data_IF_728817249656
#
_entry.id   IF_728817249656
#
_cell.length_a   1.000
_cell.length_b   1.000
_cell.length_c   1.000
_cell.angle_alpha   90.00
_cell.angle_beta   90.00
_cell.angle_gamma   90.00
#
_symmetry.space_group_name_H-M   'P 1'
#
loop_
_entity.id
_entity.type
_entity.pdbx_description
1 polymer ?
#
# COMPACT_ATOMS: atom_id res chain seq x y z
N UNK A 1 -9.76 -12.84 -7.05
CA UNK A 1 -10.57 -12.02 -6.06
C UNK A 1 -9.08 -11.40 -5.45
N UNK A 2 -9.49 -10.07 -4.11
CA UNK A 2 -8.98 -9.32 -3.73
C UNK A 2 -9.09 -8.73 -2.67
N UNK A 3 -8.78 -8.70 -1.37
CA UNK A 3 -8.94 -8.49 0.09
C UNK A 3 -7.93 -7.30 0.29
N UNK A 4 -7.39 -6.74 -0.69
CA UNK A 4 -6.64 -5.81 -0.41
C UNK A 4 -6.26 -4.57 0.91
N UNK A 5 -6.05 -4.38 1.86
CA UNK A 5 -6.44 -2.97 2.60
C UNK A 5 -5.97 -1.50 2.05
N UNK A 6 -5.33 -1.76 1.00
CA UNK A 6 -4.32 -0.73 0.85
C UNK A 6 -4.95 0.59 -0.62
N UNK A 7 -5.69 1.37 -0.53
CA UNK A 7 -6.06 2.17 -1.56
C UNK A 7 -4.71 2.90 -1.93
N UNK A 8 -4.52 2.67 -3.51
CA UNK A 8 -3.42 2.93 -4.41
C UNK A 8 -4.12 4.49 -4.77
N UNK A 9 -4.86 5.41 -5.30
CA UNK A 9 -5.36 6.58 -5.59
C UNK A 9 -7.09 6.38 -5.60
N UNK A 10 -7.22 7.50 -5.15
CA UNK A 10 -9.11 7.89 -5.54
C UNK A 10 -8.70 9.36 -5.99
N UNK A 11 -9.58 9.37 -7.15
CA UNK A 11 -9.64 10.82 -7.46
C UNK A 11 -11.00 10.73 -8.09
N UNK A 12 -11.57 11.91 -7.08
CA UNK A 12 -12.66 12.57 -6.83
C UNK A 12 -13.62 14.09 -6.90
N UNK A 13 -14.28 14.49 -8.47
CA UNK A 13 -14.10 16.01 -8.72
C UNK A 13 -12.62 16.55 -8.47
N UNK A 14 -11.63 16.40 -9.83
CA UNK A 14 -9.92 16.82 -9.35
C UNK A 14 -9.90 16.58 -7.98
N UNK A 15 -10.38 15.75 -6.72
CA UNK A 15 -9.33 15.81 -5.60
C UNK A 15 -9.06 14.42 -5.63
N UNK A 16 -7.60 14.54 -5.29
CA UNK A 16 -6.69 13.22 -5.02
C UNK A 16 -6.27 12.56 -3.93
N UNK A 17 -6.69 11.34 -3.76
CA UNK A 17 -6.47 10.83 -2.31
C UNK A 17 -5.63 9.67 -2.58
N UNK A 18 -4.46 9.18 -1.79
CA UNK A 18 -3.86 8.20 -1.98
C UNK A 18 -3.25 8.10 -0.16
N UNK A 19 -3.59 6.49 0.45
CA UNK A 19 -3.64 6.42 1.36
C UNK A 19 -2.38 5.07 1.94
N UNK A 20 -1.20 5.43 1.73
CA UNK A 20 0.12 3.99 2.17
C UNK A 20 -0.05 3.60 3.33
N UNK A 21 0.08 2.62 3.73
CA UNK A 21 -0.18 2.03 5.03
C UNK A 21 1.70 1.24 5.14
N UNK A 22 1.92 1.25 6.13
CA UNK A 22 3.39 0.65 6.87
C UNK A 22 3.46 0.82 8.70
N UNK A 23 3.10 -1.02 8.60
CA UNK A 23 2.85 -1.59 9.98
C UNK A 23 1.93 -1.70 10.25
N UNK A 24 1.66 -2.89 11.00
CA UNK A 24 0.16 -3.95 11.26
C UNK A 24 0.54 -4.04 12.26
N UNK A 25 -0.70 -4.41 13.35
CA UNK A 25 -1.01 -4.94 14.84
C UNK A 25 -2.44 -5.71 14.81
N UNK A 26 -2.14 -6.88 15.40
CA UNK A 26 -3.43 -7.80 15.31
C UNK A 26 -4.78 -7.14 16.32
N UNK A 27 -5.82 -7.12 16.17
CA UNK A 27 -7.53 -7.27 16.93
C UNK A 27 -7.51 -7.61 17.91
N UNK A 28 -7.52 -7.40 19.37
CA UNK A 28 -7.66 -8.11 20.53
C UNK A 28 -9.18 -7.74 20.69
N UNK A 29 -10.16 -9.04 21.47
CA UNK A 29 -11.21 -8.44 22.38
C UNK A 29 -11.21 -7.70 23.65
N UNK A 30 -10.11 -8.30 23.83
CA UNK A 30 -9.87 -7.07 25.33
C UNK A 30 -9.55 -5.64 25.31
N UNK A 31 -10.51 -4.65 25.37
CA UNK A 31 -10.32 -3.39 25.23
C UNK A 31 -9.22 -2.69 25.56
N UNK A 32 -8.27 -3.67 26.55
CA UNK A 32 -7.09 -2.78 26.86
C UNK A 32 -5.72 -3.38 26.28
N UNK A 33 -5.33 -4.65 25.89
CA UNK A 33 -4.96 -5.25 24.57
C UNK A 33 -4.97 -4.47 23.49
N UNK A 34 -6.18 -3.82 23.07
CA UNK A 34 -6.58 -3.49 21.82
C UNK A 34 -6.10 -2.22 21.55
N UNK A 35 -5.93 -1.64 22.45
CA UNK A 35 -5.73 -0.19 22.93
C UNK A 35 -4.26 -0.17 23.04
N UNK A 36 -3.38 -1.53 23.69
CA UNK A 36 -2.01 -1.36 23.65
C UNK A 36 -1.14 -1.76 22.53
N UNK A 37 -2.20 -2.35 21.57
CA UNK A 37 -1.49 -2.65 20.21
C UNK A 37 -1.92 -1.08 18.99
N UNK A 38 -2.64 -0.22 19.56
CA UNK A 38 -2.72 0.99 18.47
C UNK A 38 -1.47 2.14 19.22
N UNK A 39 -1.42 1.76 20.72
CA UNK A 39 -0.60 2.84 21.22
C UNK A 39 1.61 2.10 20.77
N UNK A 40 1.37 0.89 20.81
CA UNK A 40 2.53 0.23 20.08
C UNK A 40 3.19 0.64 18.48
N UNK A 41 1.78 0.73 17.99
CA UNK A 41 1.85 0.70 16.24
C UNK A 41 1.99 1.77 16.50
N UNK A 42 1.54 3.03 17.20
CA UNK A 42 1.73 4.55 16.35
C UNK A 42 3.09 5.24 16.86
N UNK A 43 3.62 4.24 17.93
CA UNK A 43 5.01 5.05 18.86
C UNK A 43 6.06 4.10 18.27
N UNK A 44 6.13 2.85 17.15
CA UNK A 44 6.66 1.93 16.77
C UNK A 44 7.92 3.03 15.56
N UNK A 45 9.22 3.13 15.82
CA UNK A 45 9.75 4.15 14.83
C UNK A 45 10.32 3.35 13.55
N UNK A 46 10.51 1.97 13.48
CA UNK A 46 10.18 1.16 12.03
C UNK A 46 9.40 1.88 11.06
N UNK A 47 8.38 1.29 12.05
CA UNK A 47 6.71 1.65 11.17
C UNK A 47 6.62 2.85 10.59
N UNK A 48 6.52 3.66 11.46
CA UNK A 48 6.47 5.42 11.21
C UNK A 48 7.81 5.92 10.44
N UNK A 49 9.12 5.40 10.71
CA UNK A 49 10.05 5.59 9.45
C UNK A 49 10.13 5.15 8.08
N UNK A 50 9.52 4.04 7.70
CA UNK A 50 8.95 3.46 6.87
C UNK A 50 7.74 4.03 5.69
N UNK A 51 6.85 4.28 6.78
CA UNK A 51 5.40 5.44 6.26
C UNK A 51 5.67 6.59 5.69
N UNK A 52 6.68 7.39 6.79
CA UNK A 52 7.42 8.65 6.11
C UNK A 52 8.23 8.33 4.90
N UNK A 53 9.15 7.53 4.59
CA UNK A 53 9.80 7.35 3.54
C UNK A 53 8.66 6.93 2.58
N UNK A 54 7.26 6.45 2.27
CA UNK A 54 6.26 6.08 1.13
C UNK A 54 5.83 7.46 1.39
N UNK A 55 5.30 7.85 1.81
CA UNK A 55 4.63 9.74 2.25
C UNK A 55 5.64 10.34 1.07
N UNK A 56 6.52 10.80 1.79
CA UNK A 56 7.68 11.43 0.87
C UNK A 56 7.96 11.14 -0.77
N UNK A 57 7.42 9.56 -1.05
CA UNK A 57 7.43 9.49 -2.61
C UNK A 57 6.41 9.80 -3.06
N UNK A 58 5.26 9.53 -2.05
CA UNK A 58 3.76 9.21 -2.89
C UNK A 58 3.32 10.95 -2.96
N UNK A 59 3.86 11.97 -2.26
CA UNK A 59 4.00 13.41 -2.27
C UNK A 59 4.61 13.52 -3.43
N UNK A 60 5.92 13.33 -3.91
CA UNK A 60 6.28 13.23 -5.08
C UNK A 60 6.14 13.08 -6.54
N UNK A 61 5.35 12.07 -6.08
CA UNK A 61 4.80 10.98 -7.37
C UNK A 61 3.37 11.85 -7.81
N UNK A 62 2.40 12.01 -6.95
CA UNK A 62 1.20 12.99 -7.33
C UNK A 62 1.46 14.60 -7.07
N UNK A 63 3.12 15.14 -7.14
CA UNK A 63 2.87 15.86 -6.91
C UNK A 63 3.80 16.82 -8.43
N UNK A 64 3.24 15.58 -9.30
CA UNK A 64 3.90 16.01 -10.87
C UNK A 64 2.68 16.48 -11.90
N UNK A 65 1.78 15.91 -11.46
CA UNK A 65 0.00 15.99 -11.61
C UNK A 65 -0.46 16.69 -11.19
N UNK A 66 -0.38 17.21 -9.73
CA UNK A 66 -1.37 18.11 -9.53
C UNK A 66 -1.15 19.48 -8.96
N UNK A 67 -1.88 20.33 -8.94
CA UNK A 67 -1.44 21.81 -9.15
C UNK A 67 -0.29 22.38 -7.79
N UNK A 68 0.10 23.45 -8.33
CA UNK A 68 1.65 23.75 -7.10
C UNK A 68 1.04 24.15 -6.09
N UNK A 69 1.46 23.47 -4.64
CA UNK A 69 0.91 23.94 -3.17
C UNK A 69 -0.18 23.67 -3.16
N UNK A 70 -1.02 22.53 -4.01
CA UNK A 70 -2.19 21.83 -3.63
C UNK A 70 -2.07 20.36 -2.62
N UNK A 71 -0.82 19.84 -3.18
CA UNK A 71 -0.45 18.60 -1.85
C UNK A 71 -0.03 18.35 -0.30
N UNK A 72 -1.28 17.88 0.38
CA UNK A 72 -0.88 18.36 1.54
C UNK A 72 -0.91 16.50 2.37
N UNK A 73 -0.82 16.70 3.40
CA UNK A 73 -0.46 15.43 4.15
C UNK A 73 -1.38 15.99 5.56
N UNK A 74 -3.32 15.92 5.19
CA UNK A 74 -3.73 16.27 6.58
C UNK A 74 -3.18 15.06 7.66
N UNK A 75 -3.42 13.73 7.37
CA UNK A 75 -3.09 13.16 8.33
C UNK A 75 -1.68 12.10 8.31
N UNK A 76 -0.96 12.26 9.33
CA UNK A 76 0.30 11.21 9.41
C UNK A 76 0.39 10.68 10.54
N UNK A 77 0.37 9.28 10.29
CA UNK A 77 0.22 8.19 11.23
C UNK A 77 -0.57 7.70 12.11
N UNK A 78 -1.84 7.88 11.49
CA UNK A 78 -3.02 7.98 11.81
C UNK A 78 -3.29 6.22 11.90
N UNK A 79 -3.81 5.61 12.89
CA UNK A 79 -4.09 4.19 12.63
C UNK A 79 -5.46 4.05 12.78
N UNK A 80 -6.06 3.19 11.72
CA UNK A 80 -6.93 2.98 11.23
C UNK A 80 -7.35 1.66 11.56
N UNK A 81 -8.36 1.39 12.10
CA UNK A 81 -8.95 0.11 12.99
C UNK A 81 -9.49 -0.35 11.65
N UNK A 82 -9.35 -1.94 11.36
CA UNK A 82 -9.91 -2.31 10.60
C UNK A 82 -10.83 -4.08 11.45
N UNK A 83 -11.36 -4.89 10.96
CA UNK A 83 -12.49 -6.30 11.87
C UNK A 83 -11.41 -7.15 12.61
N UNK A 84 -9.64 -7.13 11.57
CA UNK A 84 -8.62 -8.24 11.83
C UNK A 84 -7.42 -7.24 12.31
N UNK A 85 -6.81 -6.11 12.19
CA UNK A 85 -6.15 -5.80 12.12
C UNK A 85 -6.26 -4.15 12.36
N UNK A 86 -5.46 -3.45 13.20
CA UNK A 86 -5.02 -2.10 13.13
C UNK A 86 -3.48 -1.78 12.16
N UNK A 87 -3.96 -0.49 11.16
CA UNK A 87 -2.99 -0.46 10.19
C UNK A 87 -2.31 1.26 10.75
N UNK A 88 -1.12 1.88 10.62
CA UNK A 88 -0.82 2.97 10.58
C UNK A 88 -0.91 3.75 8.83
N UNK A 89 -1.39 4.40 9.16
CA UNK A 89 -2.09 4.75 7.97
C UNK A 89 -1.80 6.45 7.47
N UNK A 90 -1.21 6.49 6.53
CA UNK A 90 -1.09 8.41 6.35
C UNK A 90 -1.79 8.95 5.19
N UNK A 91 -2.48 10.26 5.25
CA UNK A 91 -3.70 10.30 4.39
C UNK A 91 -2.78 11.33 3.66
N UNK A 92 -2.25 11.79 2.02
CA UNK A 92 -1.99 12.61 0.75
C UNK A 92 -2.95 12.84 0.27
N UNK A 93 -3.12 14.06 -0.45
CA UNK A 93 -3.92 14.72 -1.30
C UNK A 93 -3.75 15.71 -1.59
N UNK A 94 -4.03 16.04 -2.62
CA UNK A 94 -3.79 17.37 -4.01
C UNK A 94 -5.22 17.41 -4.16
N UNK A 95 -5.26 18.46 -5.77
CA UNK A 95 -5.91 18.91 -6.53
C UNK A 95 -5.13 18.53 -7.76
N UNK A 96 -6.15 17.77 -8.88
CA UNK A 96 -5.28 17.81 -10.04
C UNK A 96 -5.06 18.87 -11.03
N UNK A 97 -4.26 18.82 -11.49
CA UNK A 97 -3.91 20.26 -12.34
C UNK A 97 -5.01 20.33 -13.60
N UNK A 98 -5.54 21.37 -13.96
CA UNK A 98 -6.20 20.95 -15.30
C UNK A 98 -6.15 20.66 -16.48
N UNK A 99 -4.72 20.75 -16.70
CA UNK A 99 -3.41 20.12 -17.49
C UNK A 99 -4.08 18.65 -17.79
N UNK A 100 -4.13 17.88 -16.61
CA UNK A 100 -4.03 16.39 -16.11
C UNK A 100 -5.55 15.49 -16.22
N UNK A 101 -5.48 14.28 -16.56
CA UNK A 101 -6.68 13.31 -16.47
C UNK A 101 -6.36 12.47 -15.40
N UNK A 102 -7.28 12.02 -14.86
CA UNK A 102 -6.74 10.56 -13.99
C UNK A 102 -6.13 9.43 -14.84
N UNK A 103 -6.11 9.61 -15.88
CA UNK A 103 -5.12 8.85 -16.67
C UNK A 103 -3.28 8.83 -16.52
N UNK A 104 -3.47 10.33 -16.63
CA UNK A 104 -2.29 10.76 -16.28
C UNK A 104 -1.71 10.78 -14.68
N UNK A 105 -2.64 10.90 -13.50
CA UNK A 105 -2.60 10.54 -12.33
C UNK A 105 -1.74 9.33 -11.98
N UNK A 106 -2.50 8.19 -13.13
CA UNK A 106 -2.42 6.58 -12.82
C UNK A 106 -0.99 6.44 -13.23
N UNK A 107 -0.38 6.83 -14.73
CA UNK A 107 0.80 7.10 -14.92
C UNK A 107 1.38 7.59 -13.98
N UNK A 108 1.56 8.49 -13.45
CA UNK A 108 2.47 9.59 -12.52
C UNK A 108 3.14 8.01 -11.48
N UNK A 109 1.79 8.07 -10.75
CA UNK A 109 2.28 6.99 -9.59
C UNK A 109 2.72 5.75 -9.65
N UNK A 110 2.46 4.98 -10.57
CA UNK A 110 1.88 3.93 -10.91
C UNK A 110 3.52 3.17 -11.08
N UNK A 111 4.20 2.30 -10.69
CA UNK A 111 3.29 1.36 -9.31
C UNK A 111 4.04 2.14 -8.65
N UNK A 112 2.90 1.52 -7.25
CA UNK A 112 2.60 2.01 -6.15
C UNK A 112 3.71 2.07 -5.25
N UNK A 113 4.19 3.38 -4.60
CA UNK A 113 5.51 3.65 -3.68
C UNK A 113 5.74 2.20 -2.54
N UNK A 114 4.46 1.95 -1.57
CA UNK A 114 4.88 0.69 -0.58
C UNK A 114 5.20 -0.59 -1.31
N UNK A 115 4.41 -0.83 -2.47
CA UNK A 115 4.88 -2.60 -3.12
C UNK A 115 6.41 -2.16 -3.58
N UNK A 116 7.31 -0.69 -3.97
CA UNK A 116 8.66 -1.08 -4.77
C UNK A 116 9.44 -0.82 -3.76
N UNK A 117 9.30 0.86 -3.64
CA UNK A 117 10.87 1.23 -2.68
C UNK A 117 11.50 2.58 -2.53
N UNK A 118 12.02 3.08 -2.41
CA UNK A 118 12.46 4.71 -2.45
C UNK A 118 13.99 4.02 -2.79
N UNK A 119 14.80 4.69 -3.64
CA UNK A 119 14.33 5.93 -4.78
C UNK A 119 13.58 4.27 -5.83
N UNK A 120 12.30 4.90 -6.49
CA UNK A 120 11.40 4.15 -7.11
C UNK A 120 12.16 3.38 -8.24
N UNK A 121 12.70 3.77 -9.20
CA UNK A 121 13.48 3.50 -10.36
C UNK A 121 14.50 2.03 -9.84
N UNK A 122 15.02 2.68 -8.53
CA UNK A 122 16.45 1.28 -8.80
C UNK A 122 15.56 0.88 -7.58
N UNK A 123 14.71 -0.01 -6.99
CA UNK A 123 14.00 -0.47 -6.15
C UNK A 123 13.32 -1.57 -7.29
N UNK A 124 12.87 -0.81 -8.13
CA UNK A 124 12.62 -2.04 -9.41
C UNK A 124 13.60 -2.29 -9.81
N UNK A 125 14.48 -1.74 -10.27
CA UNK A 125 15.66 -2.81 -10.84
C UNK A 125 16.07 -3.90 -10.21
N UNK A 126 15.95 -3.85 -8.53
CA UNK A 126 16.53 -4.56 -7.39
C UNK A 126 15.65 -5.82 -7.29
N UNK A 127 14.39 -5.25 -7.93
CA UNK A 127 13.05 -6.56 -7.85
C UNK A 127 13.30 -7.26 -8.98
N UNK A 128 13.91 -6.83 -9.93
CA UNK A 128 13.91 -7.51 -11.39
C UNK A 128 15.39 -8.33 -11.42
N UNK A 129 16.00 -7.59 -10.72
CA UNK A 129 17.45 -9.01 -10.58
C UNK A 129 16.97 -10.13 -9.52
N UNK A 130 16.64 -9.73 -8.74
CA UNK A 130 16.37 -10.70 -7.06
C UNK A 130 15.38 -11.48 -7.33
N UNK A 131 14.07 -11.42 -8.19
CA UNK A 131 12.98 -12.16 -8.35
C UNK A 131 13.22 -12.80 -9.44
N UNK A 132 12.49 -14.35 -9.21
CA UNK A 132 12.71 -15.24 -10.11
C UNK A 132 11.45 -15.29 -11.36
N UNK A 133 10.89 -14.09 -10.89
CA UNK A 133 9.25 -14.29 -11.81
C UNK A 133 8.75 -12.78 -12.00
N UNK A 134 8.52 -12.20 -12.89
CA UNK A 134 7.83 -11.14 -13.18
C UNK A 134 6.25 -10.96 -11.75
N UNK A 135 6.01 -10.41 -11.73
CA UNK A 135 4.86 -9.88 -10.62
C UNK A 135 3.80 -10.10 -11.36
N UNK A 136 3.61 -9.98 -12.20
CA UNK A 136 2.34 -9.67 -13.26
C UNK A 136 0.91 -8.83 -12.61
N UNK A 137 -0.29 -9.59 -11.98
CA UNK A 137 -1.42 -8.45 -10.87
C UNK A 137 -0.72 -8.58 -9.92
N UNK A 138 0.10 -9.05 -9.22
CA UNK A 138 0.67 -8.91 -8.23
C UNK A 138 1.82 -7.66 -7.90
N UNK A 139 1.09 -6.73 -6.95
CA UNK A 139 1.84 -5.71 -6.35
C UNK A 139 1.86 -4.24 -7.93
N UNK A 140 0.51 -4.59 -8.87
CA UNK A 140 -0.18 -4.13 -10.06
C UNK A 140 -1.43 -3.03 -9.37
N UNK A 141 -2.68 -3.17 -9.59
CA UNK A 141 -3.70 -1.99 -9.38
C UNK A 141 -4.78 -2.52 -9.82
N UNK A 142 -5.98 -2.79 -9.21
CA UNK A 142 -7.22 -3.09 -9.08
C UNK A 142 -8.13 -1.99 -8.98
N UNK A 143 -9.21 -1.71 -9.65
CA UNK A 143 -9.80 -0.34 -9.74
C UNK A 143 -10.81 -0.05 -10.89
N UNK A 144 -11.39 1.26 -10.54
CA UNK A 144 -12.45 1.56 -12.15
C UNK A 144 -12.11 3.03 -11.94
N UNK A 145 -12.21 3.44 -13.70
CA UNK A 145 -12.06 4.69 -14.26
C UNK A 145 -13.44 4.96 -14.74
N UNK A 146 -14.20 5.69 -14.27
CA UNK A 146 -15.41 6.54 -14.64
C UNK A 146 -15.27 7.43 -15.96
N UNK A 147 -16.53 7.51 -17.06
CA UNK A 147 -16.43 8.39 -17.85
C UNK A 147 -16.63 9.81 -17.27
N UNK A 148 -17.22 10.30 -16.07
CA UNK A 148 -16.97 11.55 -15.14
C UNK A 148 -15.51 12.15 -15.15
N UNK A 149 -14.70 11.57 -15.24
CA UNK A 149 -13.18 11.14 -15.08
C UNK A 149 -12.69 10.68 -13.11
N UNK A 150 -13.78 10.20 -12.28
CA UNK A 150 -13.27 9.54 -11.11
C UNK A 150 -12.61 8.44 -11.20
N UNK A 151 -12.14 8.49 -10.12
CA UNK A 151 -10.94 7.18 -10.25
C UNK A 151 -10.78 6.52 -8.74
N UNK A 152 -10.84 5.26 -8.51
CA UNK A 152 -10.54 4.73 -7.44
C UNK A 152 -9.79 3.25 -7.65
N UNK A 153 -8.56 2.85 -7.08
CA UNK A 153 -8.01 1.86 -7.12
C UNK A 153 -7.03 1.63 -6.03
N UNK A 154 -6.77 0.24 -6.56
CA UNK A 154 -6.43 -0.96 -4.87
C UNK A 154 -5.03 -1.41 -5.64
N UNK A 155 -3.92 -1.23 -4.86
CA UNK A 155 -2.66 -1.87 -4.59
C UNK A 155 -3.01 -3.40 -4.81
N UNK A 156 -2.50 -4.30 -5.61
CA UNK A 156 -2.73 -5.92 -5.56
C UNK A 156 -2.32 -6.63 -4.65
N UNK A 157 -2.13 -5.93 -3.47
CA UNK A 157 -1.72 -7.22 -1.88
C UNK A 157 -2.78 -7.83 -1.82
N UNK A 158 -2.55 -8.83 -1.12
CA UNK A 158 -3.37 -10.01 -0.63
C UNK A 158 -4.57 -10.66 -1.46
N UNK A 159 -4.28 -10.87 -2.92
CA UNK A 159 -5.18 -10.78 -3.96
C UNK A 159 -4.65 -12.34 -4.48
N UNK A 160 -5.62 -12.78 -4.68
CA UNK A 160 -5.84 -14.68 -5.43
C UNK A 160 -5.99 -14.34 -6.64
N UNK A 161 -4.68 -14.94 -7.26
CA UNK A 161 -5.29 -15.21 -8.82
C UNK A 161 -5.57 -16.78 -9.68
N UNK A 162 -6.96 -17.11 -9.94
CA UNK A 162 -6.96 -18.60 -10.50
C UNK A 162 -6.90 -18.50 -11.86
N UNK A 163 -5.82 -19.75 -12.44
CA UNK A 163 -5.63 -19.93 -13.89
C UNK A 163 -6.06 -21.42 -13.29
N UNK A 164 -6.76 -21.89 -14.66
CA UNK A 164 -6.81 -23.58 -14.86
C UNK A 164 -7.16 -23.67 -13.05
N UNK A 165 -6.34 -24.84 -13.12
CA UNK A 165 -6.53 -25.59 -11.53
C UNK A 165 -5.72 -25.29 -10.44
N UNK A 166 -5.01 -23.90 -10.61
CA UNK A 166 -3.97 -23.50 -10.02
C UNK A 166 -4.47 -22.32 -9.10
N UNK A 167 -4.41 -21.84 -7.53
CA UNK A 167 -4.71 -20.71 -7.44
C UNK A 167 -2.89 -20.62 -6.97
N UNK A 168 -3.00 -18.89 -7.19
CA UNK A 168 -1.43 -18.16 -6.88
C UNK A 168 -1.54 -16.79 -5.65
N UNK A 169 -0.68 -17.07 -4.79
CA UNK A 169 -0.95 -15.87 -3.80
C UNK A 169 0.53 -15.18 -3.41
N UNK A 170 0.05 -14.38 -3.53
CA UNK A 170 1.77 -13.67 -3.20
C UNK A 170 1.82 -13.04 -2.08
N UNK A 171 3.30 -12.62 -1.04
CA UNK A 171 3.15 -12.10 -0.18
C UNK A 171 4.79 -11.58 -0.24
N UNK A 172 4.53 -10.65 0.63
CA UNK A 172 6.40 -9.61 0.45
C UNK A 172 6.27 -8.65 1.38
N UNK A 173 7.84 -8.36 1.75
CA UNK A 173 7.94 -7.13 2.99
C UNK A 173 8.93 -6.17 2.29
N UNK A 174 8.76 -5.21 2.51
CA UNK A 174 9.69 -4.27 2.87
C UNK A 174 11.06 -3.95 3.18
N UNK A 175 12.01 -4.10 2.58
CA UNK A 175 13.90 -3.86 3.27
C UNK A 175 14.45 -2.71 3.32
N UNK A 176 14.62 -2.91 4.97
CA UNK A 176 15.49 -1.36 5.20
C UNK A 176 16.84 -1.60 5.63
N UNK A 177 17.49 -1.02 6.41
CA UNK A 177 18.94 -1.56 6.65
C UNK A 177 19.35 -2.46 7.65
N UNK A 178 18.29 -2.25 8.31
CA UNK A 178 18.54 -2.59 9.99
C UNK A 178 17.23 -3.88 10.01
N UNK A 179 16.88 -4.67 8.40
CA UNK A 179 15.62 -5.52 8.66
C UNK A 179 16.63 -7.06 8.86
N UNK A 180 16.09 -7.99 9.63
CA UNK A 180 16.06 -9.36 9.63
C UNK A 180 15.75 -10.25 8.89
N UNK A 181 16.76 -11.12 8.03
CA UNK A 181 16.20 -12.07 6.95
C UNK A 181 15.01 -12.58 7.36
N UNK A 182 15.24 -13.38 8.31
CA UNK A 182 13.58 -14.29 9.42
C UNK A 182 12.90 -13.80 9.29
N UNK A 183 13.09 -12.45 10.22
CA UNK A 183 11.65 -11.62 10.32
C UNK A 183 11.03 -11.35 9.13
N UNK A 184 11.44 -10.73 8.19
CA UNK A 184 10.92 -10.15 7.00
C UNK A 184 10.04 -11.75 6.54
N UNK A 185 11.27 -13.08 6.39
CA UNK A 185 10.76 -13.73 5.94
C UNK A 185 9.55 -14.77 6.49
N UNK A 186 9.42 -14.30 7.70
CA UNK A 186 7.87 -15.00 8.50
C UNK A 186 6.94 -13.73 8.29
N UNK A 187 7.22 -12.58 8.24
CA UNK A 187 6.21 -11.72 7.91
C UNK A 187 5.61 -11.86 6.42
N UNK A 188 6.35 -12.40 5.80
CA UNK A 188 5.75 -12.87 4.35
C UNK A 188 4.68 -14.10 4.39
N UNK A 189 4.72 -14.78 5.56
CA UNK A 189 4.15 -16.09 5.74
C UNK A 189 2.63 -15.33 6.64
N UNK A 190 2.97 -14.64 7.46
CA UNK A 190 1.92 -13.44 8.45
C UNK A 190 0.53 -13.04 7.65
N UNK A 191 1.14 -12.37 6.26
CA UNK A 191 0.47 -11.60 5.48
C UNK A 191 -0.33 -12.57 5.34
N UNK A 192 -0.10 -14.18 4.54
CA UNK A 192 -0.74 -15.00 3.46
C UNK A 192 -1.89 -16.05 4.72
N UNK A 193 -1.42 -15.73 6.17
CA UNK A 193 -1.90 -16.76 7.19
C UNK A 193 -2.69 -16.63 7.66
N UNK A 194 -3.50 -15.73 7.37
CA UNK A 194 -5.15 -15.69 7.04
C UNK A 194 -5.75 -16.25 6.08
N UNK A 195 -5.38 -16.14 4.81
CA UNK A 195 -5.70 -16.82 3.81
C UNK A 195 -5.45 -17.85 3.32
N UNK A 196 -4.30 -18.54 3.16
CA UNK A 196 -4.09 -19.79 3.12
C UNK A 196 -5.16 -20.46 3.81
N UNK A 197 -5.14 -21.15 5.02
CA UNK A 197 -5.98 -21.60 5.86
C UNK A 197 -7.31 -21.77 5.17
N UNK A 198 -7.88 -20.91 4.37
CA UNK A 198 -9.07 -21.10 4.23
C UNK A 198 -9.41 -21.45 2.87
N UNK A 199 -8.47 -21.99 1.97
CA UNK A 199 -7.88 -22.30 0.60
C UNK A 199 -7.92 -23.76 1.02
N UNK A 200 -7.49 -24.43 2.12
CA UNK A 200 -7.22 -25.77 2.61
C UNK A 200 -8.82 -26.38 2.82
N UNK A 201 -8.79 -27.23 1.84
CA UNK A 201 -9.97 -28.10 1.96
C UNK A 201 -9.69 -29.41 3.00
#
# INVERSE_FOLDING_TARGET
MSISPERFLQCHSDKVETKPIKGTRPRFADPKLDAEQISDLKTAPKDQAENLMIVDLLRNDIGRVCAPGSVKVPNLFDVESFPAVHHLVSTITGDLDNKHDVYDLLRACFPGGSITGAPKVRAMQIIEELEPHRRNVYCGSIGYISRCGNMDTSITIRTLITQQDSIYAWAGGGLVADSVAEDEYQETLDKLGKILPILKN
#
